data_IF_172928050719
#
_entry.id   IF_172928050719
#
_cell.length_a   1.000
_cell.length_b   1.000
_cell.length_c   1.000
_cell.angle_alpha   90.00
_cell.angle_beta   90.00
_cell.angle_gamma   90.00
#
_symmetry.space_group_name_H-M   'P 1'
#
loop_
_entity.id
_entity.type
_entity.pdbx_description
1 polymer ?
#
# COMPACT_ATOMS: atom_id res chain seq x y z
N UNK A 1 10.37 -1.99 -11.86
CA UNK A 1 11.69 -2.82 -10.89
C UNK A 1 10.99 -3.36 -9.87
N UNK A 2 10.76 -4.18 -9.19
CA UNK A 2 10.88 -4.57 -7.87
C UNK A 2 12.22 -4.68 -7.31
N UNK A 3 12.53 -4.34 -6.61
CA UNK A 3 13.78 -3.75 -5.58
C UNK A 3 14.09 -5.31 -5.36
N UNK A 4 15.40 -6.45 -5.71
CA UNK A 4 15.38 -7.71 -5.08
C UNK A 4 15.43 -7.48 -3.84
N UNK A 5 14.69 -7.96 -3.18
CA UNK A 5 14.54 -8.42 -1.83
C UNK A 5 15.94 -9.37 -0.91
N UNK A 6 15.86 -8.81 -0.37
CA UNK A 6 17.13 -9.41 0.96
C UNK A 6 16.01 -10.68 1.28
N UNK A 7 16.57 -11.75 1.24
CA UNK A 7 16.26 -13.09 1.99
C UNK A 7 15.48 -12.93 3.06
N UNK A 8 16.02 -11.58 4.18
CA UNK A 8 15.58 -11.78 5.02
C UNK A 8 14.24 -11.05 4.98
N UNK A 9 14.09 -10.19 4.17
CA UNK A 9 13.12 -9.28 3.67
C UNK A 9 11.94 -9.97 3.29
N UNK A 10 12.56 -11.04 2.26
CA UNK A 10 11.24 -11.75 2.22
C UNK A 10 11.13 -12.99 3.11
N UNK A 11 11.68 -13.29 3.78
CA UNK A 11 11.05 -14.24 5.39
C UNK A 11 10.37 -12.88 6.15
N UNK A 12 10.32 -11.97 6.18
CA UNK A 12 9.60 -10.71 6.95
C UNK A 12 8.18 -10.52 6.67
N UNK A 13 8.17 -10.70 4.88
CA UNK A 13 7.28 -11.18 3.93
C UNK A 13 6.23 -11.92 4.35
N UNK A 14 6.82 -13.16 4.29
CA UNK A 14 5.84 -14.37 4.27
C UNK A 14 5.36 -14.65 5.57
N UNK A 15 6.24 -14.41 6.90
CA UNK A 15 6.07 -13.93 7.90
C UNK A 15 4.71 -12.69 8.28
N UNK A 16 4.75 -11.56 8.19
CA UNK A 16 3.92 -10.61 7.95
C UNK A 16 2.19 -11.15 7.38
N UNK A 17 2.47 -11.47 5.93
CA UNK A 17 1.53 -12.18 5.00
C UNK A 17 0.45 -13.42 6.18
N UNK A 18 1.53 -14.14 6.71
CA UNK A 18 0.76 -15.15 7.56
C UNK A 18 -0.05 -14.91 8.45
N UNK A 19 0.79 -13.76 9.44
CA UNK A 19 0.23 -13.16 10.55
C UNK A 19 -1.70 -12.19 10.32
N UNK A 20 -1.53 -11.49 9.28
CA UNK A 20 -2.09 -11.27 8.77
C UNK A 20 -3.25 -11.45 7.99
N UNK A 21 -3.25 -12.28 7.62
CA UNK A 21 -4.20 -13.39 6.90
C UNK A 21 -4.92 -14.16 7.70
N UNK A 22 -4.25 -14.32 8.97
CA UNK A 22 -4.90 -14.41 10.49
C UNK A 22 -5.70 -14.07 10.79
N UNK A 23 -5.36 -12.61 10.59
CA UNK A 23 -6.55 -11.86 11.39
C UNK A 23 -7.67 -11.76 10.07
N UNK A 24 -7.44 -11.12 8.93
CA UNK A 24 -8.45 -11.31 7.96
C UNK A 24 -9.55 -11.99 7.93
N UNK A 25 -8.60 -13.54 8.07
CA UNK A 25 -10.15 -14.76 8.10
C UNK A 25 -11.28 -14.18 9.27
N UNK A 26 -10.91 -14.04 10.33
CA UNK A 26 -11.92 -13.25 11.38
C UNK A 26 -12.82 -12.29 10.56
N UNK A 27 -12.77 -11.65 9.34
CA UNK A 27 -13.23 -10.17 9.01
C UNK A 27 -13.40 -10.73 7.39
N UNK A 28 -13.75 -12.01 7.24
CA UNK A 28 -14.53 -12.31 6.06
C UNK A 28 -13.58 -12.10 4.60
N UNK A 29 -12.33 -11.20 5.05
CA UNK A 29 -11.51 -10.38 4.02
C UNK A 29 -10.29 -11.81 3.16
N UNK A 30 -10.17 -11.46 1.80
CA UNK A 30 -9.56 -12.29 0.79
C UNK A 30 -7.76 -12.05 1.34
N UNK A 31 -6.96 -12.73 0.91
CA UNK A 31 -5.34 -12.77 1.03
C UNK A 31 -4.95 -11.85 1.14
N UNK A 32 -4.32 -11.30 1.76
CA UNK A 32 -3.37 -10.24 1.60
C UNK A 32 -2.45 -10.36 0.24
N UNK A 33 -1.86 -9.51 -0.49
CA UNK A 33 -1.25 -9.72 -1.69
C UNK A 33 -0.14 -8.89 -1.39
N UNK A 34 0.82 -9.84 -1.97
CA UNK A 34 2.20 -9.52 -1.54
C UNK A 34 2.56 -8.14 -1.90
N UNK A 35 2.21 -7.56 -2.45
CA UNK A 35 2.56 -5.92 -3.46
C UNK A 35 2.09 -5.02 -2.31
N UNK A 36 0.65 -5.56 -1.78
CA UNK A 36 0.66 -5.05 -0.22
C UNK A 36 1.08 -5.37 0.88
N UNK A 37 1.83 -6.23 1.26
CA UNK A 37 2.35 -6.53 2.29
C UNK A 37 3.74 -5.82 2.12
N UNK A 38 4.36 -5.82 1.11
CA UNK A 38 5.39 -4.97 0.98
C UNK A 38 5.65 -3.24 1.36
N UNK A 39 4.13 -2.99 0.73
CA UNK A 39 3.99 -1.28 1.32
C UNK A 39 4.27 -1.15 2.65
N UNK A 40 3.93 -2.10 3.42
CA UNK A 40 3.54 -2.04 5.21
C UNK A 40 4.84 -2.14 5.79
N UNK A 41 5.59 -3.12 5.14
CA UNK A 41 7.01 -3.53 5.47
C UNK A 41 8.49 -2.57 5.17
N UNK A 42 7.94 -2.02 3.97
CA UNK A 42 8.99 -1.00 4.07
C UNK A 42 8.76 -0.06 4.40
N UNK A 43 7.62 0.84 4.61
CA UNK A 43 7.22 1.59 5.76
C UNK A 43 7.81 1.81 6.92
N UNK A 44 8.03 0.64 7.26
CA UNK A 44 8.27 -0.07 9.14
C UNK A 44 10.04 0.05 9.19
N UNK A 45 10.56 -0.41 7.36
CA UNK A 45 11.85 -0.87 7.57
C UNK A 45 12.46 -2.58 7.59
N UNK A 46 11.28 -2.89 7.59
CA UNK A 46 11.06 -4.36 7.35
C UNK A 46 10.76 -4.95 8.68
N UNK A 47 10.65 -4.35 9.67
CA UNK A 47 10.22 -4.22 11.04
C UNK A 47 8.50 -5.28 11.18
N UNK A 48 8.70 -6.43 11.38
CA UNK A 48 7.03 -7.19 11.18
C UNK A 48 6.32 -6.92 12.20
N UNK A 49 6.51 -6.82 13.72
CA UNK A 49 5.26 -6.21 14.47
C UNK A 49 4.96 -4.98 14.15
N UNK A 50 5.76 -4.30 13.97
CA UNK A 50 5.38 -2.59 13.91
C UNK A 50 4.97 -2.41 12.40
N UNK A 51 5.41 -3.01 11.72
CA UNK A 51 4.37 -3.76 10.16
C UNK A 51 2.76 -3.89 10.62
N UNK A 52 2.62 -5.02 11.48
CA UNK A 52 1.26 -5.06 11.86
C UNK A 52 0.47 -4.17 12.91
N UNK A 53 1.28 -3.64 12.92
CA UNK A 53 0.60 -2.58 13.97
C UNK A 53 -0.26 -1.35 13.25
N UNK A 54 1.24 -0.95 12.47
CA UNK A 54 0.44 0.06 10.81
C UNK A 54 -0.78 -0.52 10.69
N UNK A 55 -0.52 -1.91 10.21
CA UNK A 55 -1.79 -2.13 9.03
C UNK A 55 -2.50 -2.26 9.92
N UNK A 56 -2.90 -2.28 10.91
CA UNK A 56 -4.07 -2.75 11.77
C UNK A 56 -4.65 -1.42 11.92
N UNK A 57 -3.99 -0.51 12.71
CA UNK A 57 -4.37 1.01 12.11
C UNK A 57 -4.81 1.51 11.34
N UNK A 58 -4.43 1.13 9.90
CA UNK A 58 -4.96 1.89 8.48
C UNK A 58 -6.02 0.87 8.20
N UNK A 59 -6.30 -0.41 8.60
CA UNK A 59 -8.03 -0.99 8.63
C UNK A 59 -9.06 -0.18 9.38
N UNK A 60 -8.45 0.26 10.63
CA UNK A 60 -9.09 0.87 11.61
C UNK A 60 -9.57 2.28 11.14
N UNK A 61 -9.17 2.76 10.56
CA UNK A 61 -9.12 4.09 9.95
C UNK A 61 -9.47 4.29 9.02
N UNK A 62 -9.74 3.09 7.92
CA UNK A 62 -10.75 2.85 6.66
C UNK A 62 -11.89 2.29 6.81
N UNK A 63 -12.22 2.00 8.05
CA UNK A 63 -13.54 1.30 8.85
C UNK A 63 -14.02 2.41 9.09
N UNK A 64 -13.45 3.07 10.19
CA UNK A 64 -13.78 4.78 10.72
C UNK A 64 -13.98 5.49 9.47
N UNK A 65 -13.36 6.19 8.86
CA UNK A 65 -13.74 6.86 7.91
C UNK A 65 -14.43 6.47 6.45
N UNK A 66 -14.88 5.15 6.71
CA UNK A 66 -15.85 4.83 5.49
C UNK A 66 -15.50 4.50 4.27
N UNK A 67 -13.80 4.25 4.04
CA UNK A 67 -13.05 4.01 3.40
C UNK A 67 -12.44 2.73 2.27
N UNK A 68 -13.68 2.08 2.97
CA UNK A 68 -13.70 0.43 2.54
C UNK A 68 -14.38 0.28 1.41
N UNK A 69 -15.43 0.98 0.94
CA UNK A 69 -16.04 0.93 -0.29
C UNK A 69 -16.13 2.27 -1.12
N UNK A 70 -15.08 3.16 -0.81
CA UNK A 70 -15.23 4.42 -1.15
C UNK A 70 -15.15 4.39 -2.33
N UNK A 71 -15.95 5.15 -3.26
CA UNK A 71 -15.82 5.17 -4.98
C UNK A 71 -15.33 6.73 -5.11
N UNK A 72 -14.32 6.82 -5.79
CA UNK A 72 -13.65 7.92 -6.59
C UNK A 72 -14.10 8.56 -7.48
N UNK A 73 -15.05 7.83 -8.27
CA UNK A 73 -15.80 9.01 -8.84
C UNK A 73 -17.48 9.78 -8.59
N UNK A 74 -17.47 9.56 -7.62
CA UNK A 74 -18.99 9.90 -6.79
C UNK A 74 -18.21 11.23 -6.11
N UNK A 75 -19.70 12.48 -6.05
CA UNK A 75 -18.88 13.89 -5.53
C UNK A 75 -19.11 13.30 -3.87
N UNK A 76 -18.06 14.26 -3.23
CA UNK A 76 -17.68 15.30 -3.50
C UNK A 76 -16.28 15.51 -3.90
N UNK A 77 -15.59 14.12 -3.83
CA UNK A 77 -14.03 13.97 -4.27
C UNK A 77 -13.99 14.43 -5.84
N UNK A 78 -14.79 13.86 -6.71
CA UNK A 78 -15.09 13.95 -8.30
C UNK A 78 -14.41 15.57 -8.45
N UNK A 79 -15.40 16.35 -7.74
CA UNK A 79 -15.21 17.94 -8.41
C UNK A 79 -14.49 18.58 -7.35
N UNK A 80 -13.63 17.37 -6.43
CA UNK A 80 -12.40 18.55 -5.39
C UNK A 80 -11.43 18.28 -6.60
N UNK A 81 -11.15 17.09 -7.06
CA UNK A 81 -10.49 16.82 -7.78
C UNK A 81 -9.96 17.68 -8.90
N UNK A 82 -10.80 17.74 -9.78
CA UNK A 82 -11.29 18.70 -10.61
C UNK A 82 -10.69 20.02 -10.52
N UNK A 83 -10.42 20.65 -9.21
CA UNK A 83 -10.17 22.07 -8.97
C UNK A 83 -8.57 22.12 -8.93
N UNK A 84 -8.09 20.92 -9.07
CA UNK A 84 -6.38 20.63 -9.04
C UNK A 84 -5.45 21.17 -7.97
N UNK A 85 -6.17 21.25 -6.75
CA UNK A 85 -5.63 21.46 -4.87
C UNK A 85 -5.30 20.30 -5.02
N UNK A 86 -5.45 19.10 -5.18
CA UNK A 86 -4.61 17.65 -5.40
C UNK A 86 -3.89 17.31 -6.48
N UNK A 87 -2.08 17.86 -6.53
CA UNK A 87 -1.51 17.84 -8.02
C UNK A 87 0.02 16.94 -7.34
N UNK A 88 -0.25 15.63 -8.27
CA UNK A 88 1.02 15.51 -7.96
C UNK A 88 2.18 16.02 -8.76
N UNK A 89 2.72 16.46 -8.03
CA UNK A 89 4.13 16.77 -8.34
C UNK A 89 5.07 15.66 -9.52
N UNK A 90 5.13 15.86 -10.88
CA UNK A 90 5.91 15.98 -11.66
C UNK A 90 7.49 15.83 -11.15
N UNK A 91 8.36 15.15 -10.16
CA UNK A 91 9.66 15.51 -10.06
C UNK A 91 10.25 14.99 -11.57
N UNK A 92 11.03 15.76 -12.05
CA UNK A 92 11.70 15.36 -12.97
C UNK A 92 12.83 14.05 -12.97
N UNK A 93 13.34 13.73 -11.79
CA UNK A 93 13.94 12.95 -11.21
C UNK A 93 12.79 11.31 -11.72
N UNK A 94 11.65 11.77 -11.39
CA UNK A 94 11.05 10.57 -11.36
C UNK A 94 10.42 9.67 -13.09
N UNK A 95 10.27 10.96 -14.13
CA UNK A 95 10.51 10.78 -15.30
C UNK A 95 11.25 10.19 -16.46
N UNK A 96 13.13 10.64 -16.23
CA UNK A 96 14.01 10.17 -16.52
C UNK A 96 14.18 8.38 -16.05
N UNK A 97 13.43 7.86 -14.93
CA UNK A 97 13.76 6.77 -14.36
C UNK A 97 12.73 6.32 -15.49
N UNK A 98 11.77 6.14 -15.70
CA UNK A 98 10.56 5.62 -16.51
C UNK A 98 10.76 5.74 -18.17
N UNK A 99 11.56 6.97 -18.57
CA UNK A 99 11.65 6.36 -20.30
C UNK A 99 13.08 5.77 -20.35
N UNK A 100 13.92 5.60 -19.63
CA UNK A 100 15.03 4.50 -20.12
C UNK A 100 14.24 2.92 -19.59
N UNK A 101 13.25 2.99 -19.03
CA UNK A 101 12.55 1.39 -18.99
C UNK A 101 11.67 0.75 -20.06
N UNK A 102 11.58 1.94 -21.16
CA UNK A 102 10.42 1.78 -22.11
C UNK A 102 11.22 1.39 -23.67
N UNK A 103 12.40 1.19 -23.23
CA UNK A 103 13.49 0.79 -24.67
C UNK A 103 14.19 -0.32 -24.16
N UNK A 104 14.34 -0.96 -23.64
CA UNK A 104 14.62 -2.67 -23.37
C UNK A 104 13.94 -3.75 -22.98
#
# INVERSE_FOLDING_TARGET
MSEVLTEEQEQAAKHFIEVVNKLRKHRCSGPLSWSCAIKFLAARKYDVQRAVSLYEQHELTRHREGLVYFDTNTEPLKSELHTGKFTILQNWLFQLRCTVLDNM
#
